data_IF_893426552133
#
_entry.id   IF_893426552133
#
_cell.length_a   1.000
_cell.length_b   1.000
_cell.length_c   1.000
_cell.angle_alpha   90.00
_cell.angle_beta   90.00
_cell.angle_gamma   90.00
#
_symmetry.space_group_name_H-M   'P 1'
#
loop_
_entity.id
_entity.type
_entity.pdbx_description
1 polymer ?
#
# COMPACT_ATOMS: atom_id res chain seq x y z
N UNK A 1 -4.87 -8.88 -13.62
CA UNK A 1 -6.71 -9.50 -12.10
C UNK A 1 -7.65 -10.04 -13.23
N UNK A 2 -7.34 -11.37 -13.19
CA UNK A 2 -7.61 -12.30 -14.20
C UNK A 2 -8.03 -13.44 -13.47
N UNK A 3 -7.82 -13.80 -12.08
CA UNK A 3 -7.75 -15.61 -11.70
C UNK A 3 -8.97 -15.34 -10.39
N UNK A 4 -9.64 -14.33 -10.12
CA UNK A 4 -10.23 -14.43 -8.75
C UNK A 4 -11.86 -14.91 -9.13
N UNK A 5 -12.12 -15.37 -10.19
CA UNK A 5 -13.59 -15.45 -10.57
C UNK A 5 -13.84 -17.31 -10.11
N UNK A 6 -13.45 -17.70 -8.67
CA UNK A 6 -13.77 -18.44 -8.37
C UNK A 6 -15.15 -18.66 -7.21
N UNK A 7 -16.16 -18.40 -6.97
CA UNK A 7 -17.05 -18.54 -5.94
C UNK A 7 -16.47 -19.31 -4.49
N UNK A 8 -15.22 -19.15 -3.91
CA UNK A 8 -14.98 -20.07 -2.67
C UNK A 8 -16.58 -19.71 -1.63
N UNK A 9 -17.06 -20.75 -1.14
CA UNK A 9 -17.94 -21.60 0.08
C UNK A 9 -17.37 -20.91 0.81
N UNK A 10 -17.75 -19.42 1.35
CA UNK A 10 -17.32 -18.96 2.97
C UNK A 10 -17.81 -19.69 4.13
N UNK A 11 -16.92 -20.16 4.83
CA UNK A 11 -16.52 -20.61 5.92
C UNK A 11 -17.45 -19.32 6.57
N UNK A 12 -17.78 -19.63 7.60
CA UNK A 12 -18.50 -18.88 9.41
C UNK A 12 -17.36 -18.57 9.90
N UNK A 13 -16.29 -19.72 9.76
CA UNK A 13 -15.33 -19.35 10.35
C UNK A 13 -13.95 -19.57 9.49
N UNK A 14 -12.31 -19.07 10.30
CA UNK A 14 -11.23 -19.46 9.11
C UNK A 14 -10.57 -19.47 10.67
N UNK A 15 -10.05 -20.68 11.27
CA UNK A 15 -9.63 -21.47 11.87
C UNK A 15 -10.70 -20.76 13.40
N UNK A 16 -9.92 -19.93 14.11
CA UNK A 16 -10.43 -20.09 15.28
C UNK A 16 -11.19 -18.33 15.13
N UNK A 17 -11.45 -18.06 14.15
CA UNK A 17 -11.96 -16.55 13.83
C UNK A 17 -13.43 -16.80 13.33
N UNK A 18 -13.99 -15.67 14.08
CA UNK A 18 -15.84 -15.75 13.50
C UNK A 18 -15.47 -14.65 12.83
N UNK A 19 -16.51 -14.98 11.80
CA UNK A 19 -16.98 -14.12 10.83
C UNK A 19 -17.94 -13.35 10.85
N UNK A 20 -18.02 -12.21 10.68
CA UNK A 20 -19.63 -11.11 10.23
C UNK A 20 -19.85 -11.46 8.81
N UNK A 21 -21.47 -11.21 8.62
CA UNK A 21 -22.09 -10.80 7.16
C UNK A 21 -20.85 -10.12 6.83
N UNK A 22 -20.80 -10.17 5.14
CA UNK A 22 -20.96 -9.36 4.25
C UNK A 22 -21.31 -8.49 4.54
N UNK A 23 -20.64 -6.92 4.16
CA UNK A 23 -21.36 -5.68 4.18
C UNK A 23 -21.17 -5.11 3.05
N UNK A 24 -21.82 -4.75 2.08
CA UNK A 24 -22.05 -4.10 0.66
C UNK A 24 -22.37 -3.15 0.22
N UNK A 25 -22.09 -2.02 -0.31
CA UNK A 25 -22.47 -0.68 -0.59
C UNK A 25 -22.64 0.05 -1.95
N UNK A 26 -22.88 0.55 -2.25
CA UNK A 26 -22.76 1.42 -3.35
C UNK A 26 -22.71 2.40 -3.73
N UNK A 27 -21.14 3.54 -3.59
CA UNK A 27 -21.88 5.05 -3.59
C UNK A 27 -21.63 5.25 -5.33
N UNK A 28 -22.07 6.77 -5.50
CA UNK A 28 -22.22 6.99 -7.09
C UNK A 28 -21.93 8.01 -7.45
N UNK A 29 -21.19 8.70 -7.81
CA UNK A 29 -20.51 10.06 -8.02
C UNK A 29 -20.54 10.42 -9.89
N UNK A 30 -21.35 11.38 -9.85
CA UNK A 30 -21.79 11.42 -11.39
C UNK A 30 -22.08 10.55 -12.13
N UNK A 31 -21.46 10.03 -12.92
CA UNK A 31 -21.47 8.47 -13.84
C UNK A 31 -20.72 7.39 -13.03
N UNK A 32 -20.30 7.55 -12.21
CA UNK A 32 -19.38 6.27 -11.40
C UNK A 32 -20.18 5.60 -10.83
N UNK A 33 -19.79 4.40 -10.53
CA UNK A 33 -20.83 3.26 -9.81
C UNK A 33 -19.61 2.97 -9.01
N UNK A 34 -19.20 2.79 -7.72
CA UNK A 34 -18.20 2.23 -7.34
C UNK A 34 -19.04 1.53 -5.97
N UNK A 35 -18.44 -0.07 -6.32
CA UNK A 35 -19.06 -0.98 -5.59
C UNK A 35 -18.00 -1.37 -4.12
N UNK A 36 -18.68 -1.44 -3.21
CA UNK A 36 -18.05 -1.91 -2.02
C UNK A 36 -18.25 -2.98 -1.38
N UNK A 37 -17.14 -3.92 -0.49
CA UNK A 37 -17.61 -4.85 -0.15
C UNK A 37 -16.43 -5.10 1.29
N UNK A 38 -16.82 -4.75 2.35
CA UNK A 38 -16.41 -5.33 3.73
C UNK A 38 -16.66 -6.68 4.41
N UNK A 39 -15.90 -7.40 4.94
CA UNK A 39 -16.22 -8.56 5.59
C UNK A 39 -14.44 -8.39 7.33
N UNK A 40 -15.41 -8.31 8.38
CA UNK A 40 -14.68 -8.51 9.69
C UNK A 40 -14.76 -9.85 10.36
N UNK A 41 -14.02 -10.18 10.91
CA UNK A 41 -13.74 -11.19 11.34
C UNK A 41 -13.25 -10.73 13.15
N UNK A 42 -13.98 -11.57 13.66
CA UNK A 42 -13.50 -11.48 15.52
C UNK A 42 -12.52 -12.97 15.76
N UNK A 43 -11.34 -12.60 17.02
CA UNK A 43 -11.14 -13.34 17.83
C UNK A 43 -10.46 -13.43 18.95
N UNK A 44 -10.50 -14.26 19.54
CA UNK A 44 -10.99 -14.01 21.34
C UNK A 44 -9.41 -13.04 22.00
N UNK A 45 -8.50 -14.01 21.43
CA UNK A 45 -6.47 -13.23 21.36
C UNK A 45 -6.57 -11.91 20.70
N UNK A 46 -6.91 -11.69 19.40
CA UNK A 46 -6.40 -11.13 18.76
C UNK A 46 -7.21 -9.85 17.91
N UNK A 47 -8.57 -9.55 19.07
CA UNK A 47 -9.51 -8.85 18.45
C UNK A 47 -9.98 -8.70 16.99
N UNK A 48 -10.92 -7.75 16.58
CA UNK A 48 -11.36 -7.74 15.16
C UNK A 48 -10.37 -7.59 14.37
N UNK A 49 -10.83 -7.95 13.02
CA UNK A 49 -9.64 -7.38 11.59
C UNK A 49 -10.93 -7.72 10.34
N UNK A 50 -10.22 -6.31 9.99
CA UNK A 50 -11.19 -6.41 8.48
C UNK A 50 -10.66 -6.35 6.86
N UNK A 51 -11.30 -6.76 5.78
CA UNK A 51 -10.63 -6.78 4.62
C UNK A 51 -11.77 -5.82 4.05
N UNK A 52 -10.95 -4.94 3.00
CA UNK A 52 -12.42 -4.13 2.50
C UNK A 52 -11.86 -3.92 0.94
N UNK A 53 -12.67 -3.71 0.10
CA UNK A 53 -12.25 -3.49 -1.40
C UNK A 53 -13.53 -2.88 -2.06
N UNK A 54 -13.10 -2.02 -3.00
CA UNK A 54 -13.98 -1.13 -3.75
C UNK A 54 -13.53 -1.30 -5.45
N UNK A 55 -14.34 -1.59 -5.88
CA UNK A 55 -14.52 -1.55 -7.45
C UNK A 55 -15.34 -0.77 -8.43
N UNK A 56 -15.25 -0.88 -9.64
CA UNK A 56 -15.95 -0.58 -10.67
C UNK A 56 -17.40 -1.47 -11.38
N UNK A 57 -18.43 -1.69 -10.84
CA UNK A 57 -19.19 -2.44 -12.09
C UNK A 57 -19.73 -3.90 -11.27
N UNK A 58 -19.09 -4.17 -10.32
CA UNK A 58 -19.05 -5.24 -9.55
C UNK A 58 -18.91 -5.17 -7.60
N UNK A 59 -19.95 -5.73 -7.25
CA UNK A 59 -19.14 -5.83 -5.42
C UNK A 59 -17.85 -6.95 -5.23
N UNK A 60 -16.85 -6.16 -5.17
CA UNK A 60 -15.42 -6.75 -5.05
C UNK A 60 -15.28 -8.09 -3.71
N UNK A 61 -16.43 -8.73 -3.58
CA UNK A 61 -16.52 -10.00 -2.19
C UNK A 61 -14.92 -10.38 -2.62
N UNK A 62 -14.75 -11.40 -3.20
CA UNK A 62 -13.88 -12.46 -3.50
C UNK A 62 -12.34 -11.13 -2.60
N UNK A 63 -12.04 -10.08 -3.19
CA UNK A 63 -11.16 -9.34 -2.86
C UNK A 63 -10.93 -8.67 -1.48
N UNK A 64 -11.96 -8.62 -0.92
CA UNK A 64 -12.68 -8.27 0.41
C UNK A 64 -11.77 -9.12 1.43
N UNK A 65 -12.21 -10.60 0.77
CA UNK A 65 -12.15 -11.73 1.62
C UNK A 65 -10.83 -12.04 1.35
N UNK A 66 -9.90 -12.04 0.37
CA UNK A 66 -8.25 -12.07 -0.26
C UNK A 66 -8.04 -11.43 1.28
N UNK A 67 -8.33 -9.79 0.99
CA UNK A 67 -7.39 -8.91 2.39
C UNK A 67 -7.98 -9.51 3.76
N UNK A 68 -8.69 -10.00 4.13
CA UNK A 68 -9.43 -9.77 5.59
C UNK A 68 -7.94 -11.40 5.73
N UNK A 69 -8.14 -12.41 5.10
CA UNK A 69 -7.49 -13.36 5.24
C UNK A 69 -5.75 -13.30 5.24
N UNK A 70 -5.39 -12.43 4.24
CA UNK A 70 -3.87 -11.50 4.51
C UNK A 70 -4.11 -11.25 6.26
N UNK A 71 -4.58 -10.03 6.29
CA UNK A 71 -4.71 -9.40 7.56
C UNK A 71 -4.69 -10.34 8.69
N UNK A 72 -6.02 -11.48 8.83
CA UNK A 72 -5.71 -12.37 9.77
C UNK A 72 -4.33 -12.63 10.15
N UNK A 73 -3.74 -13.74 8.78
CA UNK A 73 -2.41 -14.05 8.88
C UNK A 73 -1.40 -13.06 9.73
N UNK A 74 -1.52 -11.97 9.26
CA UNK A 74 0.15 -10.84 9.54
C UNK A 74 -0.34 -10.24 10.87
N UNK A 75 -1.69 -10.42 11.25
CA UNK A 75 -1.88 -10.04 13.68
C UNK A 75 -1.59 -11.64 13.94
N UNK A 76 -1.85 -12.77 13.29
CA UNK A 76 -1.69 -14.16 14.25
C UNK A 76 0.01 -14.19 14.05
N UNK A 77 1.01 -13.75 12.77
CA UNK A 77 2.16 -13.94 13.53
C UNK A 77 2.94 -12.71 13.76
N UNK A 78 2.26 -11.83 13.48
CA UNK A 78 2.69 -10.66 14.31
C UNK A 78 2.50 -11.15 16.00
N UNK A 79 1.42 -11.55 16.57
CA UNK A 79 1.31 -11.52 18.07
C UNK A 79 1.60 -13.42 18.35
N UNK A 80 2.07 -13.98 17.06
CA UNK A 80 2.70 -15.25 18.10
C UNK A 80 4.00 -15.66 18.78
N UNK A 81 4.19 -16.62 19.34
CA UNK A 81 5.76 -16.45 20.36
C UNK A 81 6.74 -16.86 19.26
N UNK A 82 6.25 -17.09 18.10
CA UNK A 82 7.48 -17.59 17.46
C UNK A 82 8.36 -16.42 16.20
N UNK A 83 9.73 -17.18 16.72
CA UNK A 83 11.17 -16.25 16.49
C UNK A 83 11.65 -16.96 15.96
N UNK A 84 11.71 -17.75 14.89
CA UNK A 84 11.54 -18.19 13.26
C UNK A 84 10.77 -18.76 12.56
N UNK A 85 11.31 -17.55 11.39
CA UNK A 85 10.28 -17.91 10.32
C UNK A 85 11.63 -18.43 8.66
N UNK A 86 10.91 -19.32 8.23
CA UNK A 86 11.38 -19.80 7.02
C UNK A 86 11.58 -18.68 5.86
N UNK A 87 13.18 -18.92 5.42
CA UNK A 87 13.24 -18.19 4.53
C UNK A 87 13.09 -18.79 3.53
N UNK A 88 12.78 -18.37 2.13
CA UNK A 88 12.44 -19.10 0.80
C UNK A 88 12.78 -18.04 -0.42
N UNK A 89 13.13 -18.54 -1.25
CA UNK A 89 13.28 -18.20 -2.70
C UNK A 89 11.79 -17.84 -3.50
N UNK A 90 11.75 -17.06 -4.53
CA UNK A 90 10.60 -16.93 -5.21
C UNK A 90 10.09 -17.91 -5.58
N UNK A 91 11.11 -19.00 -5.94
CA UNK A 91 10.63 -20.51 -6.81
C UNK A 91 10.22 -21.62 -5.09
N UNK A 92 10.16 -21.12 -4.21
CA UNK A 92 10.08 -22.22 -3.03
C UNK A 92 11.10 -22.88 -2.41
N UNK A 93 11.94 -22.78 -3.21
CA UNK A 93 13.42 -23.54 -2.22
C UNK A 93 13.42 -22.57 -0.95
N UNK A 94 13.90 -23.46 -0.31
CA UNK A 94 14.45 -23.33 1.46
C UNK A 94 15.71 -22.52 0.99
N UNK A 95 15.78 -21.48 1.75
CA UNK A 95 17.49 -20.59 1.83
C UNK A 95 17.60 -20.42 3.15
N UNK A 96 16.79 -20.60 4.24
CA UNK A 96 17.07 -20.79 5.78
C UNK A 96 15.78 -20.31 6.34
N UNK A 97 16.24 -19.09 7.24
CA UNK A 97 15.61 -19.08 8.16
C UNK A 97 15.94 -17.81 8.81
N UNK A 98 14.81 -16.92 9.13
CA UNK A 98 15.26 -15.59 10.34
C UNK A 98 14.81 -15.86 11.38
N UNK A 99 16.00 -16.09 12.08
CA UNK A 99 15.63 -15.85 13.49
C UNK A 99 15.69 -14.40 13.95
N UNK A 100 14.30 -14.18 14.94
CA UNK A 100 14.35 -12.91 15.85
C UNK A 100 13.40 -12.33 14.93
N UNK A 101 12.19 -12.19 15.57
CA UNK A 101 10.31 -11.57 14.96
C UNK A 101 11.16 -10.00 14.68
N UNK A 102 11.93 -9.60 14.96
CA UNK A 102 11.95 -7.72 15.00
C UNK A 102 12.53 -7.71 13.15
N UNK A 103 13.52 -9.02 12.24
CA UNK A 103 13.05 -9.06 11.30
C UNK A 103 12.34 -8.78 9.98
N UNK A 104 11.13 -9.44 10.95
CA UNK A 104 9.86 -10.17 9.80
C UNK A 104 9.00 -8.95 9.96
N UNK A 105 8.64 -8.39 11.49
CA UNK A 105 7.81 -7.73 12.29
C UNK A 105 8.84 -6.47 12.53
N UNK A 106 9.38 -5.43 12.52
CA UNK A 106 10.24 -4.67 12.95
C UNK A 106 9.62 -3.72 13.94
N UNK A 107 10.12 -3.37 15.33
CA UNK A 107 9.39 -2.76 16.18
C UNK A 107 9.77 -1.46 16.44
N UNK A 108 9.27 -0.57 16.75
CA UNK A 108 9.61 1.01 17.10
C UNK A 108 9.96 1.20 18.11
N UNK A 109 10.65 1.44 18.74
CA UNK A 109 11.48 1.90 19.93
C UNK A 109 11.53 3.35 20.66
N UNK A 110 10.51 4.03 19.84
CA UNK A 110 9.78 5.42 20.45
C UNK A 110 8.34 5.21 20.11
N UNK A 111 7.34 6.11 20.85
CA UNK A 111 6.13 6.68 21.10
C UNK A 111 5.81 7.01 19.48
N UNK A 112 6.72 7.67 18.82
CA UNK A 112 6.95 9.41 17.93
C UNK A 112 6.50 8.29 16.27
N UNK A 113 6.65 6.80 16.40
CA UNK A 113 6.49 6.37 15.06
C UNK A 113 6.07 4.68 15.27
N UNK A 114 5.40 4.43 14.37
CA UNK A 114 5.48 2.42 14.08
C UNK A 114 5.84 2.33 12.53
N UNK A 115 6.49 1.00 12.56
CA UNK A 115 6.47 0.45 11.41
C UNK A 115 5.12 -0.28 11.09
N UNK A 116 5.05 -0.14 9.56
CA UNK A 116 3.93 -0.79 9.07
C UNK A 116 4.02 -2.43 8.67
N UNK A 117 2.49 -3.03 9.67
CA UNK A 117 2.57 -4.47 9.48
C UNK A 117 2.42 -5.44 8.63
N UNK A 118 1.92 -4.46 7.54
CA UNK A 118 1.32 -5.06 6.45
C UNK A 118 2.55 -4.68 5.26
N UNK A 119 3.57 -3.81 5.15
CA UNK A 119 4.38 -3.50 4.00
C UNK A 119 4.96 -4.68 3.81
N UNK A 120 4.72 -4.86 2.24
CA UNK A 120 5.58 -5.73 1.23
C UNK A 120 4.90 -7.47 1.79
N UNK A 121 3.73 -7.21 2.45
CA UNK A 121 3.19 -8.53 2.40
C UNK A 121 1.82 -8.80 1.33
N UNK A 122 2.41 -10.22 1.17
CA UNK A 122 0.57 -10.66 -0.20
C UNK A 122 0.54 -12.12 0.09
N UNK A 123 -1.00 -11.85 -0.21
CA UNK A 123 -1.54 -13.13 -0.61
C UNK A 123 -1.85 -13.60 -1.82
N UNK A 124 -1.75 -15.41 -2.10
CA UNK A 124 -2.22 -15.70 -3.47
C UNK A 124 -2.39 -17.34 -3.14
N UNK A 125 -2.90 -18.11 -3.87
CA UNK A 125 -2.87 -19.34 -4.24
C UNK A 125 -1.73 -19.55 -4.69
N UNK A 126 -0.60 -19.21 -5.40
CA UNK A 126 1.10 -19.99 -5.44
C UNK A 126 1.89 -18.68 -4.93
N UNK A 127 3.04 -19.52 -4.28
CA UNK A 127 3.94 -18.81 -3.30
C UNK A 127 4.35 -18.08 -4.71
N UNK A 128 5.09 -18.53 -5.98
CA UNK A 128 5.59 -17.37 -6.71
C UNK A 128 5.12 -16.11 -7.56
N UNK A 129 3.12 -16.06 -7.09
CA UNK A 129 2.48 -15.00 -7.18
C UNK A 129 2.64 -14.50 -5.62
N UNK A 130 2.41 -15.05 -4.84
CA UNK A 130 2.11 -14.02 -3.96
C UNK A 130 4.13 -13.04 -3.13
N UNK A 131 4.90 -13.89 -3.62
CA UNK A 131 6.42 -13.42 -3.59
C UNK A 131 6.24 -12.24 -4.60
N UNK A 132 5.98 -12.40 -5.66
CA UNK A 132 5.91 -11.25 -7.03
C UNK A 132 4.86 -10.24 -6.34
N UNK A 133 3.85 -9.93 -6.00
CA UNK A 133 2.83 -9.25 -5.37
C UNK A 133 3.21 -8.29 -4.16
N UNK A 134 4.15 -9.22 -3.00
CA UNK A 134 4.69 -8.99 -1.99
C UNK A 134 6.30 -7.82 -2.42
N UNK A 135 6.71 -8.21 -3.49
CA UNK A 135 7.93 -7.44 -3.69
C UNK A 135 6.97 -5.78 -5.33
N UNK A 136 6.21 -6.42 -4.97
CA UNK A 136 5.49 -5.13 -6.18
C UNK A 136 5.28 -4.12 -5.01
N UNK A 137 4.66 -4.11 -3.65
CA UNK A 137 3.99 -3.26 -2.60
C UNK A 137 5.57 -2.74 -2.06
N UNK A 138 6.35 -3.64 -1.83
CA UNK A 138 7.56 -3.20 -1.01
C UNK A 138 8.49 -2.33 -1.99
N UNK A 139 8.36 -2.79 -3.39
CA UNK A 139 9.29 -1.16 -4.48
C UNK A 139 8.27 -0.12 -4.55
N UNK A 140 6.86 -0.09 -4.37
CA UNK A 140 5.72 0.80 -4.57
C UNK A 140 6.53 1.63 -3.29
N UNK A 141 5.90 1.14 -2.21
CA UNK A 141 6.36 2.06 -0.99
C UNK A 141 7.64 2.38 -1.18
N UNK A 142 8.87 1.89 -1.28
CA UNK A 142 10.26 2.37 -1.32
C UNK A 142 10.09 3.29 -2.50
N UNK A 143 9.65 3.16 -3.56
CA UNK A 143 10.07 4.49 -5.29
C UNK A 143 9.02 5.67 -3.99
N UNK A 144 7.80 5.84 -3.57
CA UNK A 144 7.36 6.89 -3.75
C UNK A 144 7.81 7.71 -2.34
N UNK A 145 7.99 6.74 -1.21
CA UNK A 145 8.78 7.30 -0.15
C UNK A 145 9.93 7.91 -0.43
N UNK A 146 11.00 7.66 -1.40
CA UNK A 146 12.25 8.29 -1.83
C UNK A 146 11.66 9.20 -3.06
N UNK A 147 10.72 9.74 -3.32
CA UNK A 147 10.20 10.91 -4.39
C UNK A 147 9.49 11.54 -2.91
N UNK A 148 9.04 11.35 -1.82
CA UNK A 148 8.44 12.21 -0.91
C UNK A 148 9.80 12.88 0.18
N UNK A 149 10.62 11.95 -0.04
CA UNK A 149 11.88 13.03 1.18
C UNK A 149 12.79 13.57 -0.04
N UNK A 150 12.56 13.59 -1.24
CA UNK A 150 13.15 14.47 -1.93
C UNK A 150 14.23 13.71 -3.28
N UNK A 151 14.30 11.86 -2.99
CA UNK A 151 15.82 11.34 -3.85
C UNK A 151 15.03 11.15 -5.52
N UNK A 152 13.50 11.19 -5.59
CA UNK A 152 13.35 11.18 -7.09
C UNK A 152 12.29 12.22 -7.09
N UNK A 153 12.13 12.66 -8.26
CA UNK A 153 11.44 13.45 -8.96
C UNK A 153 9.83 12.56 -9.27
N UNK A 154 9.21 13.24 -8.68
CA UNK A 154 7.87 12.59 -9.69
C UNK A 154 7.55 13.10 -11.12
N UNK A 155 7.22 12.24 -12.17
CA UNK A 155 7.15 12.64 -13.08
C UNK A 155 5.45 12.58 -13.58
N UNK A 156 4.79 13.66 -13.77
CA UNK A 156 3.48 13.85 -14.48
C UNK A 156 3.42 13.36 -15.94
N UNK A 157 2.19 12.49 -15.83
CA UNK A 157 2.07 11.72 -17.21
C UNK A 157 0.54 12.07 -18.15
N UNK A 158 0.11 11.94 -18.83
CA UNK A 158 -0.72 11.63 -19.87
C UNK A 158 -1.35 10.38 -20.42
N UNK A 159 -0.36 9.22 -19.67
CA UNK A 159 -0.60 7.90 -20.15
C UNK A 159 -1.97 7.88 -19.93
N UNK A 160 -2.72 6.92 -20.31
CA UNK A 160 -3.82 5.74 -19.66
C UNK A 160 -5.21 7.43 -20.11
N UNK A 161 -4.84 8.53 -19.81
CA UNK A 161 -5.70 9.97 -19.16
C UNK A 161 -6.95 9.53 -20.31
N UNK A 162 -6.80 9.31 -21.31
CA UNK A 162 -7.70 9.18 -22.90
C UNK A 162 -9.03 8.26 -21.84
N UNK A 163 -8.87 6.98 -21.78
CA UNK A 163 -9.55 5.88 -21.52
C UNK A 163 -9.98 5.34 -20.09
N UNK A 164 -9.58 7.00 -19.47
CA UNK A 164 -9.86 6.26 -17.70
C UNK A 164 -11.23 6.89 -17.49
N UNK A 165 -11.92 6.20 -16.52
CA UNK A 165 -13.31 6.40 -16.00
C UNK A 165 -13.10 7.25 -15.30
N UNK A 166 -12.02 7.58 -14.49
CA UNK A 166 -11.97 8.93 -14.13
C UNK A 166 -12.04 10.21 -14.37
N UNK A 167 -12.20 10.49 -15.87
CA UNK A 167 -11.79 11.65 -16.39
C UNK A 167 -14.11 11.79 -16.44
N UNK A 168 -14.63 10.83 -15.82
CA UNK A 168 -16.19 11.15 -15.67
C UNK A 168 -16.42 11.96 -14.14
N UNK A 169 -15.86 12.28 -13.41
CA UNK A 169 -15.13 12.68 -12.42
C UNK A 169 -14.74 14.35 -12.66
N UNK A 170 -14.21 14.84 -13.56
CA UNK A 170 -13.39 16.04 -13.48
C UNK A 170 -14.03 17.47 -13.15
N UNK A 171 -15.08 17.39 -13.21
CA UNK A 171 -16.34 18.31 -12.66
C UNK A 171 -16.03 18.50 -10.67
N UNK A 172 -15.49 17.33 -10.19
CA UNK A 172 -15.57 17.20 -8.39
C UNK A 172 -13.79 17.39 -8.96
N UNK A 173 -12.93 16.98 -9.25
CA UNK A 173 -12.00 16.50 -9.45
C UNK A 173 -10.34 17.52 -10.32
N UNK A 174 -9.53 17.65 -10.24
CA UNK A 174 -8.36 17.88 -11.03
C UNK A 174 -7.77 16.62 -10.84
N UNK A 175 -7.26 15.79 -11.77
CA UNK A 175 -6.73 14.54 -11.95
C UNK A 175 -5.12 14.40 -12.45
N UNK A 176 -4.64 14.40 -11.45
CA UNK A 176 -2.98 14.15 -11.84
C UNK A 176 -2.57 12.79 -11.80
N UNK A 177 -1.86 12.35 -12.78
CA UNK A 177 -1.20 10.78 -12.66
C UNK A 177 0.57 10.88 -13.07
N UNK A 178 0.96 10.36 -12.18
CA UNK A 178 2.28 10.75 -11.78
C UNK A 178 3.27 9.23 -11.61
N UNK A 179 4.21 8.99 -12.56
CA UNK A 179 5.06 8.11 -12.34
C UNK A 179 6.19 8.37 -11.43
N UNK A 180 6.73 7.56 -10.31
CA UNK A 180 7.76 7.35 -9.21
C UNK A 180 8.91 6.68 -9.76
N UNK A 181 9.15 6.41 -11.15
CA UNK A 181 10.51 5.47 -12.33
C UNK A 181 9.90 4.16 -11.96
N UNK A 182 10.59 3.44 -12.38
CA UNK A 182 11.12 1.80 -11.92
C UNK A 182 12.65 1.49 -11.29
N UNK A 183 12.31 0.00 -10.36
CA UNK A 183 13.05 -0.24 -10.16
C UNK A 183 13.22 -1.72 -10.03
N UNK A 184 14.99 -2.28 -10.83
CA UNK A 184 15.22 -3.63 -10.45
C UNK A 184 15.51 -4.42 -9.74
N UNK A 185 14.89 -5.57 -9.86
CA UNK A 185 14.98 -6.76 -8.32
C UNK A 185 15.45 -7.66 -8.57
N UNK A 186 16.63 -8.15 -8.27
CA UNK A 186 16.89 -9.22 -8.22
C UNK A 186 16.28 -10.91 -8.72
N UNK A 187 16.02 -11.57 -9.34
CA UNK A 187 15.65 -12.50 -10.00
C UNK A 187 14.06 -12.25 -10.63
N UNK A 188 13.88 -10.65 -10.99
CA UNK A 188 12.65 -10.44 -11.68
C UNK A 188 13.26 -10.13 -12.81
N UNK A 189 12.60 -10.87 -14.13
CA UNK A 189 13.12 -10.48 -15.27
C UNK A 189 12.54 -9.05 -16.27
N UNK A 190 11.50 -8.33 -15.11
CA UNK A 190 11.56 -6.78 -15.69
C UNK A 190 11.68 -5.68 -14.02
N UNK A 191 12.09 -4.53 -14.96
CA UNK A 191 11.54 -3.74 -13.35
C UNK A 191 10.37 -3.29 -12.81
N UNK A 192 10.42 -2.94 -11.70
CA UNK A 192 8.96 -2.87 -11.21
C UNK A 192 8.70 -1.20 -11.61
N UNK A 193 7.95 -0.65 -11.88
CA UNK A 193 7.40 0.40 -12.43
C UNK A 193 6.51 0.86 -11.44
N UNK A 194 6.58 2.13 -10.80
CA UNK A 194 5.70 2.71 -9.74
C UNK A 194 4.58 3.81 -10.31
N UNK A 195 3.73 3.92 -10.31
CA UNK A 195 2.68 5.17 -10.38
C UNK A 195 1.74 5.54 -9.68
N UNK A 196 1.45 6.72 -9.38
CA UNK A 196 0.24 7.29 -8.42
C UNK A 196 -1.11 7.93 -9.33
N UNK A 197 -1.92 7.85 -8.58
CA UNK A 197 -3.49 9.24 -9.01
C UNK A 197 -3.47 9.54 -8.07
N UNK A 198 -3.84 11.45 -7.85
CA UNK A 198 -4.10 12.03 -7.55
C UNK A 198 -5.35 12.44 -7.64
N UNK A 199 -6.69 12.56 -6.71
CA UNK A 199 -7.70 13.48 -7.16
C UNK A 199 -7.84 14.59 -6.39
N UNK A 200 -7.20 15.72 -6.57
CA UNK A 200 -7.01 17.18 -6.26
C UNK A 200 -8.74 17.80 -5.96
N UNK A 201 -9.71 17.66 -4.73
CA UNK A 201 -10.72 17.95 -4.84
C UNK A 201 -10.94 19.94 -5.34
N UNK A 202 -11.92 19.77 -6.38
CA UNK A 202 -12.13 20.99 -7.37
C UNK A 202 -13.06 21.84 -5.95
N UNK A 203 -13.60 21.29 -4.88
CA UNK A 203 -14.50 21.99 -3.78
C UNK A 203 -14.34 21.49 -2.52
N UNK A 204 -14.20 22.21 -1.11
CA UNK A 204 -14.26 21.33 0.31
C UNK A 204 -15.09 19.75 0.65
N UNK A 205 -16.19 19.79 -0.22
CA UNK A 205 -17.08 18.59 0.35
C UNK A 205 -15.71 17.24 -0.27
N UNK A 206 -15.61 17.75 -1.02
CA UNK A 206 -14.70 16.25 -1.76
C UNK A 206 -13.55 15.72 -1.00
N UNK A 207 -13.07 15.37 -0.69
CA UNK A 207 -11.59 14.18 -0.34
C UNK A 207 -10.82 14.10 -0.90
N UNK A 208 -9.63 14.80 -0.83
CA UNK A 208 -8.17 14.47 -1.19
C UNK A 208 -8.05 12.79 -1.26
N UNK A 209 -7.71 12.12 -2.72
CA UNK A 209 -7.53 10.95 -2.98
C UNK A 209 -6.19 10.60 -3.63
N UNK A 210 -5.06 9.52 -3.63
CA UNK A 210 -4.58 9.01 -3.29
C UNK A 210 -4.01 7.45 -3.61
N UNK A 211 -4.29 7.39 -4.87
CA UNK A 211 -4.25 5.76 -5.39
C UNK A 211 -2.57 5.50 -5.70
N UNK A 212 -1.99 4.41 -5.48
CA UNK A 212 -1.07 4.30 -6.06
C UNK A 212 -0.71 2.52 -6.60
N UNK A 213 0.02 2.40 -7.26
CA UNK A 213 0.46 0.94 -8.22
C UNK A 213 1.48 0.81 -8.60
N UNK A 214 2.33 -0.77 -8.35
CA UNK A 214 3.17 -0.92 -8.78
C UNK A 214 2.83 -2.35 -9.93
N UNK A 215 3.69 -2.43 -11.28
CA UNK A 215 3.51 -3.03 -12.07
C UNK A 215 4.76 -3.55 -12.69
N UNK A 216 4.48 -4.55 -13.53
CA UNK A 216 5.42 -4.97 -14.77
C UNK A 216 5.89 -4.21 -15.99
N UNK A 217 5.02 -2.97 -16.10
CA UNK A 217 5.05 -1.46 -17.12
C UNK A 217 4.89 -0.78 -16.44
N UNK A 218 4.55 0.55 -16.79
CA UNK A 218 4.17 1.46 -16.62
C UNK A 218 2.42 1.88 -16.49
N UNK A 219 2.32 1.00 -17.87
CA UNK A 219 0.43 1.06 -17.97
C UNK A 219 0.22 0.01 -16.90
N UNK A 220 0.34 -1.26 -16.36
CA UNK A 220 0.10 -1.89 -15.44
C UNK A 220 0.41 -1.43 -14.27
N UNK A 221 0.94 -0.82 -13.80
CA UNK A 221 1.59 0.12 -12.54
C UNK A 221 0.34 1.75 -12.20
N UNK A 222 -0.05 2.69 -13.43
CA UNK A 222 -1.10 2.94 -13.55
C UNK A 222 -2.72 2.37 -13.36
N UNK A 223 -2.63 1.69 -13.80
CA UNK A 223 -4.19 0.95 -13.91
C UNK A 223 -4.23 0.46 -12.34
N UNK A 224 -3.27 -0.21 -11.83
CA UNK A 224 -2.87 -0.43 -10.36
C UNK A 224 -3.40 0.57 -9.34
N UNK A 225 -2.95 1.97 -9.82
CA UNK A 225 -3.22 3.23 -8.98
C UNK A 225 -4.62 3.78 -9.15
N UNK A 226 -5.29 3.47 -10.43
CA UNK A 226 -6.47 4.13 -10.41
C UNK A 226 -7.31 3.27 -9.90
N UNK A 227 -7.15 1.76 -9.88
CA UNK A 227 -8.41 0.82 -8.91
C UNK A 227 -7.72 1.18 -7.55
N UNK A 228 -6.52 1.49 -6.85
CA UNK A 228 -6.46 2.13 -5.45
C UNK A 228 -6.97 3.34 -5.49
N UNK A 229 -7.21 4.46 -6.22
CA UNK A 229 -8.16 5.35 -6.52
C UNK A 229 -9.41 4.90 -6.13
N UNK A 230 -9.90 4.13 -6.75
CA UNK A 230 -10.95 4.19 -6.77
C UNK A 230 -11.43 3.56 -5.11
N UNK A 231 -10.79 2.74 -4.73
CA UNK A 231 -10.51 1.74 -3.62
C UNK A 231 -11.21 3.16 -2.46
N UNK A 232 -10.21 3.89 -2.71
CA UNK A 232 -10.11 5.18 -1.63
C UNK A 232 -11.17 5.96 -1.90
N UNK A 233 -11.65 6.21 -3.22
CA UNK A 233 -12.52 7.21 -3.64
C UNK A 233 -13.74 6.60 -3.13
N UNK A 234 -14.36 4.73 -3.21
CA UNK A 234 -15.40 4.71 -2.39
C UNK A 234 -15.51 4.52 -1.39
N UNK A 235 -14.41 4.30 -0.24
CA UNK A 235 -14.55 4.83 1.27
C UNK A 235 -14.80 6.09 2.00
N UNK A 236 -13.67 6.84 1.35
CA UNK A 236 -14.02 7.96 1.49
C UNK A 236 -15.51 9.34 1.65
N UNK A 237 -15.81 8.68 0.28
CA UNK A 237 -16.77 9.67 -0.56
C UNK A 237 -17.88 9.47 0.46
N UNK A 238 -18.54 10.73 0.72
CA UNK A 238 -19.68 10.92 2.03
C UNK A 238 -19.10 11.21 3.40
N UNK A 239 -17.77 10.85 3.76
CA UNK A 239 -17.37 10.78 5.06
C UNK A 239 -17.05 12.16 5.84
N UNK A 240 -17.48 12.88 6.60
CA UNK A 240 -16.84 14.27 7.17
C UNK A 240 -15.51 14.38 6.84
N UNK A 241 -14.92 15.39 6.63
CA UNK A 241 -13.76 15.89 5.84
C UNK A 241 -13.03 16.33 7.61
N UNK A 242 -11.76 16.33 8.03
CA UNK A 242 -11.66 16.98 9.21
C UNK A 242 -11.77 18.58 8.74
N UNK A 243 -12.13 19.06 10.26
CA UNK A 243 -12.16 20.43 10.34
C UNK A 243 -10.75 21.02 11.22
N UNK A 244 -10.93 20.22 12.05
CA UNK A 244 -9.55 20.35 13.04
C UNK A 244 -8.15 19.38 12.57
N UNK A 245 -7.37 19.76 12.86
CA UNK A 245 -5.97 19.37 13.16
C UNK A 245 -6.10 17.69 13.88
N UNK A 246 -6.46 16.43 13.63
CA UNK A 246 -6.05 15.23 14.56
C UNK A 246 -4.96 15.29 15.21
N UNK A 247 -5.67 14.97 16.65
CA UNK A 247 -4.21 14.65 17.64
C UNK A 247 -3.06 13.72 17.03
N UNK A 248 -1.79 13.95 17.31
CA UNK A 248 -1.23 13.56 16.48
C UNK A 248 -1.23 11.86 17.14
N UNK A 249 -1.07 10.86 16.33
CA UNK A 249 -0.45 9.35 16.89
C UNK A 249 0.05 8.89 15.75
N UNK A 250 0.98 7.83 15.96
CA UNK A 250 1.71 6.97 14.42
C UNK A 250 0.84 5.80 14.68
N UNK A 251 0.04 6.37 13.54
CA UNK A 251 -0.65 5.52 12.92
C UNK A 251 -1.42 5.61 11.66
N UNK A 252 -2.10 4.92 10.52
CA UNK A 252 -2.36 5.01 9.03
C UNK A 252 -3.26 5.81 9.35
N UNK A 253 -3.87 5.24 10.08
CA UNK A 253 -5.56 6.45 10.54
C UNK A 253 -5.39 7.92 10.54
N UNK A 254 -4.71 8.23 11.43
CA UNK A 254 -3.96 9.67 11.69
C UNK A 254 -3.31 10.20 10.35
N UNK A 255 -2.45 9.32 9.81
CA UNK A 255 -2.04 9.82 8.49
C UNK A 255 -2.96 10.09 7.23
N UNK A 256 -4.27 9.13 7.41
CA UNK A 256 -5.18 9.47 6.50
C UNK A 256 -5.77 10.78 6.98
N UNK A 257 -6.16 10.79 8.21
CA UNK A 257 -7.08 11.92 8.82
C UNK A 257 -6.08 13.31 8.45
N UNK A 258 -5.15 13.53 9.06
CA UNK A 258 -4.50 14.34 8.89
C UNK A 258 -4.00 14.76 7.03
N UNK A 259 -4.26 13.77 5.97
CA UNK A 259 -3.69 14.38 4.28
C UNK A 259 -5.21 14.81 4.16
N UNK A 260 -6.26 14.39 4.43
CA UNK A 260 -8.06 14.65 3.96
C UNK A 260 -7.80 16.25 4.47
N UNK A 261 -7.59 16.75 5.24
CA UNK A 261 -7.43 17.99 5.30
C UNK A 261 -7.09 19.20 4.58
N UNK A 262 -7.96 20.07 3.59
CA UNK A 262 -7.74 20.73 2.87
C UNK A 262 -6.23 21.47 2.92
N UNK A 263 -5.96 21.87 4.48
CA UNK A 263 -4.79 22.64 4.07
C UNK A 263 -3.49 21.81 4.20
N UNK A 264 -3.53 20.84 3.50
CA UNK A 264 -2.50 19.73 2.94
C UNK A 264 -2.49 19.95 1.77
N UNK A 265 -3.26 19.95 1.02
CA UNK A 265 -3.27 19.95 -0.44
C UNK A 265 -2.02 20.45 -1.18
N UNK A 266 -1.99 21.79 -0.65
CA UNK A 266 -0.66 22.56 -1.19
C UNK A 266 0.47 21.43 -0.96
N UNK A 267 0.77 21.15 0.21
CA UNK A 267 2.10 20.04 0.10
C UNK A 267 1.94 18.83 -0.61
N UNK A 268 0.90 18.30 -0.92
CA UNK A 268 0.88 17.34 -1.98
C UNK A 268 1.06 17.79 -3.42
N UNK A 269 0.55 19.00 -3.42
CA UNK A 269 0.71 19.21 -5.02
C UNK A 269 2.48 19.81 -4.98
N UNK A 270 2.67 19.98 -4.46
CA UNK A 270 4.04 20.69 -4.64
C UNK A 270 5.00 19.45 -4.52
N UNK A 271 4.83 18.56 -3.88
CA UNK A 271 5.17 17.38 -4.03
C UNK A 271 5.38 16.69 -5.01
N UNK A 272 3.97 16.41 -5.34
CA UNK A 272 3.80 15.98 -7.16
C UNK A 272 4.60 16.83 -8.09
N UNK A 273 4.71 17.97 -8.13
CA UNK A 273 4.83 18.98 -9.24
C UNK A 273 6.92 18.96 -9.01
N UNK A 274 7.36 17.96 -7.93
CA UNK A 274 8.44 17.66 -7.85
C UNK A 274 9.28 18.77 -7.10
N UNK A 275 8.49 19.66 -5.99
CA UNK A 275 9.09 20.63 -5.27
C UNK A 275 10.35 19.93 -4.28
N UNK A 276 9.99 19.21 -3.86
CA UNK A 276 10.51 18.24 -2.88
C UNK A 276 12.31 18.15 -3.48
N UNK A 277 12.07 17.72 -4.53
CA UNK A 277 13.01 16.96 -4.76
C UNK A 277 14.72 17.97 -5.43
N UNK A 278 15.42 16.86 -4.24
CA UNK A 278 16.78 18.26 -4.17
C UNK A 278 18.02 17.44 -5.06
N UNK A 279 17.95 17.98 -6.21
CA UNK A 279 19.11 18.46 -7.17
C UNK A 279 20.09 17.53 -6.87
N UNK A 280 20.76 16.43 -7.01
CA UNK A 280 22.11 16.41 -6.61
C UNK A 280 22.91 17.15 -6.79
N UNK A 281 23.34 18.08 -5.80
CA UNK A 281 24.90 18.42 -5.75
C UNK A 281 25.86 18.09 -6.16
N UNK A 282 26.35 18.87 -7.30
CA UNK A 282 27.28 18.47 -8.56
C UNK A 282 28.30 17.31 -8.12
N UNK A 283 28.85 17.66 -6.30
CA UNK A 283 29.83 16.63 -5.69
C UNK A 283 29.64 15.15 -5.23
N UNK A 284 28.21 15.06 -5.70
CA UNK A 284 27.59 14.13 -5.08
C UNK A 284 27.19 12.96 -6.34
N UNK A 285 27.75 12.05 -7.30
CA UNK A 285 27.57 10.87 -8.38
C UNK A 285 26.17 11.00 -8.48
N UNK A 286 25.58 11.42 -9.23
CA UNK A 286 23.62 11.08 -9.53
C UNK A 286 23.34 9.35 -9.06
N UNK A 287 24.47 8.35 -9.25
CA UNK A 287 24.04 7.08 -9.52
C UNK A 287 23.97 6.05 -8.63
N UNK A 288 23.77 6.30 -6.88
CA UNK A 288 24.38 5.20 -6.60
C UNK A 288 23.54 4.63 -5.49
N UNK A 289 21.73 5.19 -5.33
CA UNK A 289 20.45 4.31 -4.34
C UNK A 289 19.40 3.66 -5.39
N UNK A 290 18.94 4.42 -6.21
CA UNK A 290 17.93 3.81 -6.93
C UNK A 290 18.21 3.24 -7.86
N UNK A 291 19.28 3.69 -9.16
CA UNK A 291 20.19 2.33 -9.93
C UNK A 291 20.29 1.34 -9.92
N UNK A 292 20.88 0.61 -8.09
CA UNK A 292 21.00 -0.13 -7.25
C UNK A 292 19.89 -1.18 -7.77
N UNK A 293 19.77 -3.00 -8.03
CA UNK A 293 19.08 -3.31 -8.00
C UNK A 293 18.80 -4.04 -6.51
N UNK A 294 17.37 -3.93 -6.48
CA UNK A 294 17.06 -4.15 -4.82
C UNK A 294 17.22 -6.25 -4.45
N UNK A 295 17.69 -6.29 -3.69
CA UNK A 295 18.02 -7.86 -3.20
C UNK A 295 16.77 -8.00 -2.18
N UNK A 296 15.38 -8.80 -2.63
CA UNK A 296 14.66 -8.63 -2.08
C UNK A 296 14.82 -10.26 -1.42
N UNK A 297 14.53 -10.87 -0.31
CA UNK A 297 13.92 -12.32 0.00
C UNK A 297 12.77 -12.08 0.83
N UNK A 298 12.41 -13.13 0.60
CA UNK A 298 10.90 -13.52 1.17
C UNK A 298 10.35 -14.37 2.56
N UNK A 299 9.63 -14.39 3.07
CA UNK A 299 9.34 -15.02 4.53
C UNK A 299 8.12 -15.69 4.33
N UNK A 300 8.37 -16.64 4.59
CA UNK A 300 6.70 -18.00 4.98
C UNK A 300 5.98 -17.13 5.53
N UNK A 301 4.59 -16.62 5.81
CA UNK A 301 3.77 -16.52 6.88
C UNK A 301 2.68 -17.38 6.65
N UNK A 302 2.31 -18.27 6.03
CA UNK A 302 1.43 -18.96 5.60
C UNK A 302 0.94 -20.25 6.75
N UNK A 303 -0.47 -19.71 7.01
CA UNK A 303 -0.99 -20.58 8.44
C UNK A 303 -1.98 -21.56 7.97
N UNK A 304 -2.93 -21.09 7.18
CA UNK A 304 -3.95 -21.85 6.87
C UNK A 304 -4.03 -22.87 5.70
N UNK A 305 -3.22 -23.88 6.30
CA UNK A 305 -3.04 -24.97 5.03
C UNK A 305 -4.08 -25.63 4.27
N UNK A 306 -5.62 -25.59 5.02
CA UNK A 306 -6.89 -25.94 4.49
C UNK A 306 -7.19 -25.08 3.16
N UNK A 307 -7.11 -23.80 3.46
CA UNK A 307 -7.40 -22.62 2.26
C UNK A 307 -6.63 -22.67 1.13
N UNK A 308 -5.31 -23.51 0.94
CA UNK A 308 -4.37 -23.58 0.16
C UNK A 308 -3.67 -22.27 -0.52
N UNK A 309 -3.89 -20.95 0.31
CA UNK A 309 -3.45 -19.87 0.78
C UNK A 309 -1.75 -19.81 1.08
N UNK A 310 -1.15 -19.10 0.43
CA UNK A 310 -0.03 -18.82 0.78
C UNK A 310 0.56 -17.36 0.80
N UNK A 311 1.28 -17.15 1.88
CA UNK A 311 1.09 -15.51 1.96
C UNK A 311 2.75 -15.11 2.43
N UNK A 312 3.13 -14.61 1.35
CA UNK A 312 4.56 -14.15 1.43
C UNK A 312 5.01 -13.05 1.89
N UNK A 313 5.93 -12.12 2.61
CA UNK A 313 6.49 -10.88 3.03
C UNK A 313 7.95 -10.98 2.40
N UNK A 314 7.98 -10.37 1.59
CA UNK A 314 9.11 -9.67 0.99
C UNK A 314 10.17 -8.65 2.08
N UNK A 315 11.37 -8.79 2.09
CA UNK A 315 12.40 -7.57 2.64
C UNK A 315 13.35 -7.72 2.28
N UNK A 316 13.92 -5.91 2.21
CA UNK A 316 14.73 -5.73 1.77
C UNK A 316 15.77 -4.25 2.34
N UNK A 317 16.92 -4.65 2.97
CA UNK A 317 17.50 -3.53 4.10
C UNK A 317 17.52 -2.92 3.23
N UNK A 318 17.38 -2.34 2.17
CA UNK A 318 17.69 -1.37 1.00
C UNK A 318 17.08 -0.53 0.85
N UNK A 319 15.44 -1.34 0.89
CA UNK A 319 14.39 -0.33 0.79
C UNK A 319 14.21 0.62 2.00
N UNK A 320 13.49 1.92 1.74
CA UNK A 320 12.82 2.48 2.66
C UNK A 320 11.39 2.31 3.18
N UNK A 321 11.87 1.90 5.34
CA UNK A 321 10.89 0.78 5.62
C UNK A 321 9.49 2.25 5.38
N UNK A 322 8.30 1.17 5.05
CA UNK A 322 6.93 2.16 5.59
C UNK A 322 6.72 2.77 7.14
N UNK A 323 7.04 3.84 8.08
CA UNK A 323 6.34 3.96 8.84
C UNK A 323 5.43 5.08 9.50
N UNK A 324 4.37 5.29 10.01
CA UNK A 324 3.42 5.85 10.58
C UNK A 324 4.62 6.36 11.57
N UNK A 325 4.07 7.80 11.67
CA UNK A 325 4.78 8.59 12.82
C UNK A 325 5.86 9.49 12.08
N UNK A 326 6.31 10.26 13.14
CA UNK A 326 7.64 11.12 12.76
C UNK A 326 8.71 10.26 12.98
N UNK A 327 9.29 9.23 12.09
CA UNK A 327 10.82 8.55 11.80
C UNK A 327 11.45 9.31 11.48
N UNK A 328 12.52 9.73 12.33
CA UNK A 328 14.11 10.16 12.01
C UNK A 328 15.15 8.84 11.85
N UNK A 329 15.08 8.19 10.77
CA UNK A 329 16.00 7.48 10.07
C UNK A 329 17.85 7.68 10.18
N UNK A 330 18.51 7.18 10.26
CA UNK A 330 20.10 7.93 10.52
C UNK A 330 20.30 8.04 9.37
N UNK A 331 19.84 8.02 7.90
CA UNK A 331 19.86 8.72 6.58
C UNK A 331 18.89 9.41 6.54
N UNK A 332 18.25 10.59 7.11
CA UNK A 332 16.59 11.00 7.73
C UNK A 332 16.76 11.92 8.50
N UNK A 333 18.13 12.13 9.63
CA UNK A 333 17.61 12.87 10.49
C UNK A 333 18.17 14.35 10.33
N UNK A 334 18.48 14.61 9.05
CA UNK A 334 18.22 16.10 8.55
C UNK A 334 16.79 16.30 7.97
N UNK A 335 15.86 15.72 7.58
CA UNK A 335 14.47 15.56 7.16
C UNK A 335 14.04 16.94 8.11
N UNK A 336 13.12 17.74 6.98
CA UNK A 336 12.51 18.89 8.14
C UNK A 336 11.59 18.24 8.27
N UNK A 337 10.22 18.53 9.54
CA UNK A 337 9.67 17.91 10.44
C UNK A 337 8.37 18.18 9.39
N UNK A 338 8.24 18.71 8.53
CA UNK A 338 7.09 18.67 7.21
C UNK A 338 7.06 17.28 6.19
N UNK A 339 8.55 17.02 6.23
CA UNK A 339 8.79 15.70 5.44
C UNK A 339 8.60 14.62 6.53
N UNK A 340 8.48 14.70 7.52
CA UNK A 340 8.50 13.21 8.51
C UNK A 340 7.14 12.55 7.89
N UNK A 341 5.82 13.21 8.12
CA UNK A 341 4.57 12.05 8.16
C UNK A 341 4.49 12.31 6.27
N UNK A 342 4.16 11.13 5.88
CA UNK A 342 3.95 10.67 4.19
C UNK A 342 2.47 10.42 3.93
N UNK A 343 1.82 10.57 2.83
CA UNK A 343 0.58 10.72 2.63
C UNK A 343 0.09 9.05 2.49
N UNK A 344 1.17 8.27 2.08
CA UNK A 344 0.86 6.77 2.31
C UNK A 344 -0.05 6.28 3.58
N UNK A 345 -0.79 6.17 3.37
CA UNK A 345 -2.01 5.68 4.68
C UNK A 345 -2.86 4.33 4.50
#
# INVERSE_FOLDING_TARGET
MLLLKQNVARSKAVGDWTLEPEFTDKVTLENLSIYLSGIEATHPKFGPVTGSAAELGTYPSDRAWYELIERITLVENFTSDQNSYPLLNADGSKTGRILGKEWVFPIAHSPEYQFSKSNGAALHRNWAEACKRAAFELVERHLILSSWVGLIRPLVTMEGAARSPLNSIRQLYEVKRVHFGAQKVTNMATPVFVSGVALLPRNETAPLILGFGAGESSRDSLRKAEEETFQRLGFLWGEEIPSVLPEFSPTNLYHQDYYLMPQQRDKIEGWLSGAFYKSPTQDIEPENTLSRTLDIHFVDLSLFAELELKVARAFCPEAIPLVFGKWRGREFSDLPDSLLLHPIA
#
